data_IF_063194044285
#
_entry.id   IF_063194044285
#
_cell.length_a   1.000
_cell.length_b   1.000
_cell.length_c   1.000
_cell.angle_alpha   90.00
_cell.angle_beta   90.00
_cell.angle_gamma   90.00
#
_symmetry.space_group_name_H-M   'P 1'
#
loop_
_entity.id
_entity.type
_entity.pdbx_description
1 polymer ?
#
# COMPACT_ATOMS: atom_id res chain seq x y z
N UNK A 1 -21.10 3.43 0.93
CA UNK A 1 -20.08 4.44 0.47
C UNK A 1 -18.30 3.98 0.40
N UNK A 2 -17.70 4.16 -0.95
CA UNK A 2 -16.73 4.00 -1.20
C UNK A 2 -15.48 4.21 -0.39
N UNK A 3 -14.85 4.02 0.47
CA UNK A 3 -13.31 4.66 0.90
C UNK A 3 -12.47 4.91 0.14
N UNK A 4 -11.61 5.67 0.11
CA UNK A 4 -10.73 6.39 -0.71
C UNK A 4 -9.31 5.01 -0.37
N UNK A 5 -9.11 4.17 -1.29
CA UNK A 5 -7.84 3.72 -1.78
C UNK A 5 -6.36 3.66 -0.76
N UNK A 6 -6.09 3.38 -0.34
CA UNK A 6 -4.96 4.02 0.74
C UNK A 6 -5.33 4.79 2.28
N UNK A 7 -6.52 4.74 2.41
CA UNK A 7 -6.70 5.92 3.65
C UNK A 7 -6.15 5.36 5.00
N UNK A 8 -5.49 5.71 5.70
CA UNK A 8 -5.01 5.65 7.05
C UNK A 8 -5.88 4.57 8.19
N UNK A 9 -5.97 3.25 8.83
CA UNK A 9 -6.99 3.19 9.65
C UNK A 9 -6.44 3.16 10.86
N UNK A 10 -5.59 2.61 11.19
CA UNK A 10 -4.67 2.28 12.32
C UNK A 10 -3.29 2.71 12.24
N UNK A 11 -2.48 3.46 13.05
CA UNK A 11 -1.14 3.44 13.63
C UNK A 11 -0.88 5.30 12.61
N UNK A 12 0.15 6.00 13.22
CA UNK A 12 0.56 7.17 13.00
C UNK A 12 1.12 7.34 11.24
N UNK A 13 0.77 8.52 10.97
CA UNK A 13 1.42 8.88 9.54
C UNK A 13 2.66 9.08 9.54
N UNK A 14 3.32 8.21 8.49
CA UNK A 14 4.35 8.81 8.69
C UNK A 14 5.31 9.26 7.30
N UNK A 15 5.29 10.75 6.77
CA UNK A 15 5.06 11.32 5.37
C UNK A 15 6.61 11.41 5.22
N UNK A 16 6.79 11.01 4.00
CA UNK A 16 8.61 10.95 3.40
C UNK A 16 8.16 11.46 2.22
N UNK A 17 9.08 12.05 1.65
CA UNK A 17 9.22 12.40 0.34
C UNK A 17 10.20 11.32 -0.87
N UNK A 18 9.43 11.19 -1.89
CA UNK A 18 9.94 10.42 -2.56
C UNK A 18 10.36 10.87 -4.07
N UNK A 19 11.39 10.75 -5.09
CA UNK A 19 11.13 10.60 -6.55
C UNK A 19 10.36 9.49 -7.02
N UNK A 20 9.30 10.25 -8.28
CA UNK A 20 8.46 9.35 -8.78
C UNK A 20 9.69 8.75 -10.18
N UNK A 21 9.82 7.95 -10.48
CA UNK A 21 10.22 6.76 -11.36
C UNK A 21 9.43 7.02 -12.45
N UNK A 22 7.92 6.78 -12.21
CA UNK A 22 6.90 6.73 -13.06
C UNK A 22 6.18 8.21 -12.57
N UNK A 23 5.12 8.06 -13.52
CA UNK A 23 3.43 9.50 -12.83
C UNK A 23 2.98 8.49 -11.80
N UNK A 24 2.55 9.17 -10.73
CA UNK A 24 1.78 8.71 -9.69
C UNK A 24 0.50 8.97 -9.49
N UNK A 25 -0.25 8.71 -9.31
CA UNK A 25 -1.85 9.07 -9.02
C UNK A 25 -2.06 8.83 -7.23
N UNK A 26 -2.86 10.06 -6.96
CA UNK A 26 -3.11 9.99 -5.49
C UNK A 26 -3.42 8.69 -5.00
N UNK A 27 -3.02 8.08 -4.21
CA UNK A 27 -3.62 6.87 -3.46
C UNK A 27 -2.95 5.91 -3.68
N UNK A 28 -2.10 5.96 -4.86
CA UNK A 28 -1.16 4.54 -5.31
C UNK A 28 -0.72 3.84 -4.21
N UNK A 29 -0.35 2.56 -4.17
CA UNK A 29 0.48 1.63 -3.47
C UNK A 29 1.79 1.92 -3.99
N UNK A 30 2.96 1.96 -3.58
CA UNK A 30 4.45 2.29 -3.68
C UNK A 30 4.77 1.12 -3.13
N UNK A 31 5.99 1.20 -4.19
CA UNK A 31 7.17 0.67 -3.26
C UNK A 31 8.42 1.52 -3.67
N UNK A 32 9.15 1.11 -2.67
CA UNK A 32 10.73 2.42 -3.05
C UNK A 32 11.75 1.16 -3.03
N UNK A 33 12.65 2.06 -4.20
CA UNK A 33 14.24 1.19 -4.04
C UNK A 33 14.91 2.95 -3.53
N UNK A 34 16.12 2.51 -2.97
CA UNK A 34 16.96 3.41 -2.82
C UNK A 34 18.31 3.23 -3.52
N UNK A 35 19.08 4.08 -4.26
CA UNK A 35 20.34 4.28 -4.76
C UNK A 35 20.76 5.52 -4.75
N UNK A 36 22.29 5.35 -4.24
CA UNK A 36 23.12 6.75 -4.30
C UNK A 36 22.48 7.54 -3.29
N UNK A 37 21.79 7.34 -2.43
CA UNK A 37 21.10 8.30 -1.45
C UNK A 37 19.59 8.71 -1.83
N UNK A 38 19.20 7.98 -2.64
CA UNK A 38 17.86 9.10 -3.51
C UNK A 38 16.78 7.65 -3.36
N UNK A 39 15.79 7.98 -2.98
CA UNK A 39 14.63 7.07 -2.57
C UNK A 39 13.86 7.53 -3.90
N UNK A 40 13.60 6.42 -5.06
CA UNK A 40 12.59 6.46 -5.86
C UNK A 40 11.29 5.69 -5.58
N UNK A 41 10.54 6.04 -5.89
CA UNK A 41 8.93 5.72 -5.56
C UNK A 41 8.55 5.03 -6.86
N UNK A 42 7.94 3.77 -6.82
CA UNK A 42 7.09 3.10 -8.34
C UNK A 42 5.82 3.06 -7.77
N UNK A 43 5.23 2.72 -8.75
CA UNK A 43 3.60 1.82 -8.11
C UNK A 43 4.14 0.16 -7.90
N UNK A 44 3.31 0.13 -7.08
CA UNK A 44 3.82 -1.67 -6.53
C UNK A 44 2.98 -2.53 -7.71
N UNK A 45 4.12 -3.20 -7.78
CA UNK A 45 3.66 -4.58 -8.31
C UNK A 45 3.63 -5.89 -7.87
N UNK A 46 3.01 -6.51 -7.96
CA UNK A 46 2.00 -8.00 -7.91
C UNK A 46 3.29 -8.49 -6.88
N UNK A 47 2.80 -9.09 -5.86
CA UNK A 47 3.68 -9.38 -4.35
C UNK A 47 4.74 -8.95 -4.19
N UNK A 48 5.10 -7.65 -4.06
CA UNK A 48 6.58 -6.75 -3.83
C UNK A 48 6.01 -6.49 -2.29
N UNK A 49 7.43 -6.10 -1.22
CA UNK A 49 7.68 -5.64 -0.47
C UNK A 49 7.13 -4.05 -0.78
N UNK A 50 6.14 -3.44 0.22
CA UNK A 50 5.41 -2.10 -0.28
C UNK A 50 6.02 -1.37 0.71
N UNK A 51 6.09 0.40 0.47
CA UNK A 51 6.50 1.38 0.87
C UNK A 51 5.46 2.11 1.61
N UNK A 52 4.53 2.25 0.93
CA UNK A 52 3.09 3.29 1.54
C UNK A 52 2.37 3.60 0.51
N UNK A 53 1.32 4.98 0.40
CA UNK A 53 1.01 4.93 -0.45
C UNK A 53 1.26 6.74 -0.52
N UNK A 54 0.49 6.88 -2.10
CA UNK A 54 0.79 8.57 -1.93
C UNK A 54 -0.34 9.60 -1.37
N UNK A 55 0.40 10.48 -1.16
CA UNK A 55 -0.41 11.64 -1.04
C UNK A 55 -1.66 12.36 -1.82
N UNK A 56 -0.41 12.12 -3.08
CA UNK A 56 -0.78 13.30 -4.09
C UNK A 56 -0.42 12.91 -5.16
N UNK A 57 -0.74 13.20 -6.33
CA UNK A 57 -0.59 12.43 -7.51
C UNK A 57 0.77 13.56 -7.80
N UNK A 58 2.08 12.62 -8.65
CA UNK A 58 3.27 13.06 -8.48
C UNK A 58 3.77 13.12 -10.08
N UNK A 59 4.64 13.57 -11.30
CA UNK A 59 4.72 13.69 -11.72
C UNK A 59 5.56 12.53 -12.18
N UNK A 60 6.29 12.13 -12.87
CA UNK A 60 7.45 11.32 -13.63
C UNK A 60 8.50 12.37 -13.31
N UNK A 61 9.66 11.78 -12.89
CA UNK A 61 10.97 12.08 -12.66
C UNK A 61 10.95 13.56 -11.35
N UNK A 62 9.37 14.29 -10.43
CA UNK A 62 9.12 15.02 -9.86
C UNK A 62 9.30 14.27 -8.22
N UNK A 63 9.47 14.74 -7.35
CA UNK A 63 9.31 14.53 -5.90
C UNK A 63 8.18 14.87 -5.56
N UNK A 64 7.29 13.97 -4.54
CA UNK A 64 6.41 14.23 -3.82
C UNK A 64 6.12 13.47 -2.53
N UNK A 65 5.23 13.49 -1.99
CA UNK A 65 4.91 13.10 -0.52
C UNK A 65 4.22 11.34 -0.69
N UNK A 66 4.53 10.80 0.13
CA UNK A 66 3.43 9.41 0.56
C UNK A 66 3.46 9.03 2.03
N UNK A 67 2.62 8.44 2.19
CA UNK A 67 2.93 7.56 4.04
C UNK A 67 3.36 6.48 4.09
N UNK A 68 4.51 6.70 4.28
CA UNK A 68 5.37 5.49 4.96
C UNK A 68 4.79 4.68 5.51
N UNK A 69 4.72 3.24 5.21
CA UNK A 69 3.61 2.37 6.13
C UNK A 69 4.93 1.46 7.06
N UNK A 70 4.22 1.26 8.39
CA UNK A 70 5.54 0.60 9.16
C UNK A 70 4.85 -0.93 10.10
N UNK A 71 5.32 -1.94 10.28
CA UNK A 71 4.74 -3.29 10.79
C UNK A 71 3.58 -2.90 11.44
N UNK A 72 2.17 -3.50 11.29
CA UNK A 72 1.39 -2.98 12.35
C UNK A 72 0.08 -1.77 11.79
N UNK A 73 0.38 -1.18 10.69
CA UNK A 73 -0.38 -0.34 10.41
C UNK A 73 -1.37 -1.03 9.20
N UNK A 74 -2.40 0.06 9.58
CA UNK A 74 -3.60 -0.85 8.51
C UNK A 74 -4.37 0.55 7.99
N UNK A 75 -5.04 -0.34 7.10
CA UNK A 75 -5.08 0.77 5.64
C UNK A 75 -6.54 0.14 4.90
N UNK A 76 -7.52 0.87 4.63
CA UNK A 76 -8.84 0.54 3.83
C UNK A 76 -8.06 0.56 2.50
N UNK A 77 -7.89 -0.83 1.76
CA UNK A 77 -7.69 -0.93 0.55
C UNK A 77 -8.77 -1.36 -0.68
N UNK A 78 -8.88 -1.05 -1.71
CA UNK A 78 -9.54 -1.74 -2.71
C UNK A 78 -9.16 -3.70 -3.35
N UNK A 79 -10.54 -4.09 -3.30
CA UNK A 79 -10.56 -5.33 -3.66
C UNK A 79 -10.71 -5.50 -4.90
N UNK A 80 -9.12 -5.49 -5.82
CA UNK A 80 -9.83 -5.54 -7.74
C UNK A 80 -10.31 -6.84 -7.90
N UNK A 81 -10.04 -7.74 -7.14
CA UNK A 81 -10.74 -9.22 -7.70
C UNK A 81 -11.28 -9.88 -6.23
N UNK A 82 -12.48 -10.23 -6.16
CA UNK A 82 -13.51 -11.30 -5.36
C UNK A 82 -14.08 -10.45 -5.08
N UNK A 83 -14.96 -10.87 -3.75
CA UNK A 83 -16.21 -9.99 -3.15
C UNK A 83 -15.72 -9.90 -1.75
N UNK A 84 -15.77 -8.93 -1.11
CA UNK A 84 -15.29 -9.50 0.41
C UNK A 84 -16.67 -9.81 1.30
N UNK A 85 -16.63 -10.15 2.11
CA UNK A 85 -17.61 -10.58 3.00
C UNK A 85 -17.28 -11.21 4.64
N UNK A 86 -17.97 -11.42 5.64
CA UNK A 86 -17.76 -11.38 7.20
C UNK A 86 -16.43 -12.96 7.03
N UNK A 87 -16.77 -13.59 5.97
CA UNK A 87 -15.68 -14.74 6.13
C UNK A 87 -14.40 -14.60 5.48
N UNK A 88 -14.16 -13.26 5.36
CA UNK A 88 -12.85 -12.87 4.28
C UNK A 88 -12.22 -12.55 5.45
N UNK A 89 -12.83 -12.08 6.43
CA UNK A 89 -11.68 -11.11 7.77
C UNK A 89 -10.92 -12.32 8.13
N UNK A 90 -10.07 -11.62 8.60
CA UNK A 90 -8.51 -12.91 9.03
C UNK A 90 -7.92 -13.62 7.89
N UNK A 91 -8.27 -14.00 7.02
CA UNK A 91 -7.17 -14.21 5.61
C UNK A 91 -6.64 -13.31 5.24
N UNK A 92 -5.50 -14.00 4.67
CA UNK A 92 -4.50 -13.60 3.53
C UNK A 92 -4.88 -12.73 2.28
N UNK A 93 -4.43 -11.95 2.29
CA UNK A 93 -4.44 -11.72 0.31
C UNK A 93 -3.43 -11.47 -0.16
N UNK A 94 -2.96 -10.98 -1.18
CA UNK A 94 -2.36 -10.80 -2.03
C UNK A 94 -2.39 -9.40 -2.78
N UNK A 95 -1.27 -9.04 -2.81
CA UNK A 95 -1.07 -7.51 -3.59
C UNK A 95 -1.16 -7.64 -5.17
N UNK A 96 -2.51 -7.08 -6.03
CA UNK A 96 -2.31 -6.99 -7.33
C UNK A 96 -1.74 -5.83 -7.77
N UNK A 97 -1.55 -4.99 -7.85
CA UNK A 97 -0.66 -3.96 -8.63
C UNK A 97 -1.00 -2.85 -6.98
N UNK A 98 -0.48 -1.48 -7.54
CA UNK A 98 -0.53 -0.08 -7.34
C UNK A 98 -2.19 0.20 -6.69
N UNK A 99 -3.02 -0.46 -7.46
CA UNK A 99 -4.49 -0.13 -7.11
C UNK A 99 -5.21 -0.77 -6.43
N UNK A 100 -4.50 -2.17 -5.68
CA UNK A 100 -5.24 -3.29 -4.34
C UNK A 100 -4.87 -4.41 -4.40
N UNK A 101 -5.42 -4.82 -3.93
CA UNK A 101 -5.16 -6.44 -3.51
C UNK A 101 -6.14 -7.23 -4.34
N UNK A 102 -5.93 -8.57 -4.61
CA UNK A 102 -6.46 -9.64 -4.73
C UNK A 102 -7.09 -10.79 -3.46
N UNK A 103 -8.43 -11.09 -3.36
CA UNK A 103 -8.41 -11.98 -2.28
C UNK A 103 -7.85 -13.68 -2.37
N UNK A 104 -7.01 -13.91 -2.89
CA UNK A 104 -6.25 -15.00 -2.98
C UNK A 104 -4.89 -15.11 -1.99
N UNK A 105 -4.97 -16.31 -1.13
CA UNK A 105 -4.02 -16.33 -0.22
C UNK A 105 -2.89 -17.20 -0.75
N UNK A 106 -2.07 -16.95 -1.74
CA UNK A 106 -1.51 -17.43 -2.62
C UNK A 106 0.55 -16.89 -1.98
N UNK A 107 0.65 -15.72 -1.70
CA UNK A 107 1.82 -15.13 -1.38
C UNK A 107 1.27 -14.27 -0.40
N UNK A 108 0.38 -14.31 0.62
CA UNK A 108 0.55 -13.59 1.44
C UNK A 108 0.82 -12.30 2.17
N UNK A 109 0.53 -11.58 1.15
CA UNK A 109 1.03 -10.00 1.31
C UNK A 109 0.63 -9.17 1.84
N UNK A 110 -0.82 -9.54 2.40
CA UNK A 110 -1.49 -8.69 3.82
C UNK A 110 -2.76 -9.60 4.24
N UNK A 111 -2.61 -9.32 5.54
CA UNK A 111 -4.12 -9.69 6.32
C UNK A 111 -5.42 -8.99 6.41
N UNK A 112 -6.42 -9.62 6.05
CA UNK A 112 -7.31 -8.86 5.86
C UNK A 112 -8.07 -8.58 7.62
N UNK A 113 -8.14 -7.63 8.11
CA UNK A 113 -8.10 -7.11 9.69
C UNK A 113 -9.25 -6.70 9.59
N UNK A 114 -10.48 -6.01 8.71
CA UNK A 114 -11.97 -5.46 9.22
C UNK A 114 -12.29 -5.55 7.77
N UNK A 115 -13.79 -4.85 7.88
CA UNK A 115 -14.30 -4.65 7.06
C UNK A 115 -15.73 -4.20 7.68
N UNK A 116 -16.30 -3.31 6.26
CA UNK A 116 -17.10 -2.47 7.33
C UNK A 116 -18.62 -3.00 6.84
N UNK A 117 -18.98 -4.53 6.49
CA UNK A 117 -19.94 -4.74 6.51
C UNK A 117 -20.95 -4.76 5.05
N UNK A 118 -20.67 -3.78 4.17
CA UNK A 118 -21.36 -3.31 3.13
C UNK A 118 -20.77 -3.03 2.00
N UNK A 119 -19.51 -2.61 2.57
CA UNK A 119 -19.07 -2.13 0.76
C UNK A 119 -18.16 -3.74 0.02
N UNK A 120 -18.73 -4.15 -0.77
CA UNK A 120 -18.19 -5.52 -1.35
C UNK A 120 -16.67 -5.48 -1.60
N UNK A 121 -16.28 -4.65 -2.04
CA UNK A 121 -14.25 -4.32 -2.73
C UNK A 121 -13.78 -3.35 -2.31
N UNK A 122 -14.02 -2.88 -0.79
CA UNK A 122 -12.85 -2.60 0.02
C UNK A 122 -12.58 -3.21 1.22
N UNK A 123 -11.38 -3.32 1.51
CA UNK A 123 -11.02 -4.19 2.99
C UNK A 123 -10.08 -2.93 3.80
N UNK A 124 -9.92 -3.52 5.02
CA UNK A 124 -8.77 -3.16 5.84
C UNK A 124 -8.09 -4.08 5.89
N UNK A 125 -6.50 -3.47 5.73
CA UNK A 125 -5.85 -4.66 5.26
C UNK A 125 -4.30 -4.43 6.43
N UNK A 126 -3.63 -5.05 6.80
CA UNK A 126 -2.62 -4.41 7.38
C UNK A 126 -1.53 -5.69 6.31
N UNK A 127 -0.36 -5.23 5.94
CA UNK A 127 0.48 -5.57 5.03
C UNK A 127 1.47 -6.48 5.55
N UNK A 128 2.09 -7.54 5.49
CA UNK A 128 3.05 -8.55 6.10
C UNK A 128 4.45 -8.31 5.95
N UNK A 129 4.36 -7.36 4.67
CA UNK A 129 5.90 -7.31 4.36
C UNK A 129 6.14 -5.49 4.06
N UNK A 130 6.08 -5.05 5.06
CA UNK A 130 6.42 -3.61 4.86
C UNK A 130 7.87 -3.30 4.84
N UNK A 131 8.28 -2.48 3.60
CA UNK A 131 9.88 -2.33 3.73
C UNK A 131 10.25 -1.53 4.75
N UNK A 132 11.94 -1.70 4.97
CA UNK A 132 12.10 -1.27 6.34
C UNK A 132 12.05 0.37 6.64
N UNK A 133 11.38 0.57 7.45
CA UNK A 133 11.30 2.19 7.98
C UNK A 133 12.68 2.69 7.52
N UNK A 134 13.87 2.24 7.66
CA UNK A 134 15.01 2.83 7.56
C UNK A 134 15.55 2.47 6.65
N UNK A 135 15.71 3.32 5.49
CA UNK A 135 16.55 2.83 4.44
C UNK A 135 17.88 3.22 4.74
N UNK A 136 18.68 1.92 4.27
CA UNK A 136 20.27 1.61 4.67
C UNK A 136 20.69 2.57 3.43
N UNK A 137 20.74 3.87 3.98
CA UNK A 137 21.48 5.14 3.26
C UNK A 137 22.84 4.27 3.82
N UNK A 138 23.90 3.60 3.35
CA UNK A 138 24.82 3.92 3.14
C UNK A 138 25.96 4.70 2.08
N UNK A 139 25.80 6.17 2.59
CA UNK A 139 26.32 6.90 1.87
C UNK A 139 27.89 6.12 1.39
#
# INVERSE_FOLDING_TARGET
>A
MARPHGTRVLGERHIRTGLAGSALAKGDLVQSTEATGTETINNAATNVAVAGFTLEAISSAATGDYDRMRSGDQFWVYVTTGTMQASEVGKFCDINNELGVTLTESNNDARIMGWDGVTTNFAIVEFTTPESATPTVLA
#
